data_IF_313878579020
#
_entry.id   IF_313878579020
#
_cell.length_a   1.000
_cell.length_b   1.000
_cell.length_c   1.000
_cell.angle_alpha   90.00
_cell.angle_beta   90.00
_cell.angle_gamma   90.00
#
_symmetry.space_group_name_H-M   'P 1'
#
loop_
_entity.id
_entity.type
_entity.pdbx_description
1 polymer ?
#
# COMPACT_ATOMS: atom_id res chain seq x y z
N UNK A 1 9.17 7.82 6.26
CA UNK A 1 8.50 8.81 5.37
C UNK A 1 7.23 8.56 6.09
N UNK A 2 7.04 9.62 6.69
CA UNK A 2 5.45 9.94 7.53
C UNK A 2 3.92 9.86 6.79
N UNK A 3 4.34 10.90 5.68
CA UNK A 3 3.07 10.35 5.08
C UNK A 3 2.47 9.40 4.00
N UNK A 4 3.51 8.23 3.62
CA UNK A 4 2.89 7.18 2.97
C UNK A 4 2.51 6.09 4.28
N UNK A 5 3.08 5.99 5.94
CA UNK A 5 2.56 5.58 6.51
C UNK A 5 1.14 6.34 7.11
N UNK A 6 0.56 7.59 7.10
CA UNK A 6 -0.61 8.29 7.44
C UNK A 6 -1.61 7.78 6.01
N UNK A 7 -1.18 7.64 4.99
CA UNK A 7 -2.01 6.86 3.92
C UNK A 7 -2.45 5.57 4.20
N UNK A 8 -1.28 4.93 4.45
CA UNK A 8 -1.66 3.40 4.97
C UNK A 8 -2.48 3.06 5.76
N UNK A 9 -2.50 3.75 7.25
CA UNK A 9 -3.70 4.35 8.28
C UNK A 9 -4.93 4.55 8.22
N UNK A 10 -4.90 5.44 7.54
CA UNK A 10 -6.08 6.03 6.78
C UNK A 10 -7.34 5.67 5.80
N UNK A 11 -6.22 4.78 4.70
CA UNK A 11 -7.19 4.39 3.78
C UNK A 11 -7.11 2.54 3.98
N UNK A 12 -6.21 1.53 4.43
CA UNK A 12 -6.11 0.73 4.28
C UNK A 12 -6.50 0.71 6.46
N UNK A 13 -6.72 1.26 7.07
CA UNK A 13 -7.00 0.83 8.42
C UNK A 13 -5.75 0.26 8.93
N UNK A 14 -4.56 0.59 8.78
CA UNK A 14 -3.05 -0.91 9.71
C UNK A 14 -2.86 -0.08 11.03
N UNK A 15 -2.48 -0.83 11.77
CA UNK A 15 -1.63 -0.41 13.22
C UNK A 15 -0.64 0.70 12.45
N UNK A 16 -0.28 1.41 13.94
CA UNK A 16 0.81 2.54 12.98
C UNK A 16 1.79 1.52 13.00
N UNK A 17 2.16 0.39 13.93
CA UNK A 17 3.63 0.25 13.55
C UNK A 17 4.02 -0.95 12.08
N UNK A 18 2.43 -1.17 11.59
CA UNK A 18 2.74 -2.06 10.43
C UNK A 18 2.93 -1.01 9.32
N UNK A 19 2.37 -0.23 9.57
CA UNK A 19 2.23 0.88 7.94
C UNK A 19 3.47 1.76 8.63
N UNK A 20 4.31 1.57 9.45
CA UNK A 20 5.75 2.07 9.68
C UNK A 20 6.59 1.58 9.01
N UNK A 21 6.04 0.13 9.37
CA UNK A 21 6.93 -1.41 8.65
C UNK A 21 7.23 -1.21 7.38
N UNK A 22 5.23 -1.16 6.74
CA UNK A 22 5.56 -1.10 4.97
C UNK A 22 5.95 0.14 4.37
N UNK A 23 5.64 1.26 5.12
CA UNK A 23 6.79 2.67 4.56
C UNK A 23 8.11 2.44 4.79
N UNK A 24 8.74 1.36 5.72
CA UNK A 24 10.24 1.65 6.11
C UNK A 24 10.86 0.14 4.55
N UNK A 25 9.66 -0.65 4.26
CA UNK A 25 9.70 -1.69 3.33
C UNK A 25 9.71 -0.87 1.95
N UNK A 26 8.95 0.05 1.46
CA UNK A 26 8.76 0.70 0.21
C UNK A 26 9.97 1.81 0.50
N UNK A 27 10.92 2.57 1.42
CA UNK A 27 11.81 2.99 1.19
C UNK A 27 13.29 2.49 0.45
N UNK A 28 12.95 1.35 1.22
CA UNK A 28 14.61 0.71 1.49
C UNK A 28 14.52 -0.46 0.22
N UNK A 29 13.72 -0.97 -0.32
CA UNK A 29 13.23 -2.22 -1.24
C UNK A 29 11.85 -1.22 -2.34
N UNK A 30 12.36 -0.24 -2.56
CA UNK A 30 11.13 0.72 -3.31
C UNK A 30 9.52 0.02 -3.56
N UNK A 31 9.05 -1.10 -2.90
CA UNK A 31 7.58 -1.68 -2.93
C UNK A 31 7.13 -2.52 -1.59
N UNK A 32 6.09 -2.80 -1.19
CA UNK A 32 5.50 -2.89 -0.35
C UNK A 32 4.29 -4.09 -1.11
N UNK A 33 3.68 -4.91 -0.57
CA UNK A 33 2.66 -5.65 -0.61
C UNK A 33 1.35 -4.93 0.47
N UNK A 34 0.46 -4.53 0.59
CA UNK A 34 -0.03 -4.04 1.18
C UNK A 34 -1.36 -4.14 1.31
N UNK A 35 -2.01 -4.98 0.41
CA UNK A 35 -3.72 -5.25 0.65
C UNK A 35 -3.52 -6.92 -0.55
N UNK A 36 -3.84 -7.54 -0.30
CA UNK A 36 -3.84 -8.85 -1.35
C UNK A 36 -5.83 -9.23 -1.48
N UNK A 37 -6.11 -9.68 -2.45
CA UNK A 37 -8.09 -9.86 -2.95
C UNK A 37 -7.95 -10.34 -4.21
N UNK A 38 -9.27 -10.09 -4.32
CA UNK A 38 -9.83 -9.52 -5.53
C UNK A 38 -9.43 -8.92 -6.93
N UNK A 39 -9.24 -8.96 -7.74
CA UNK A 39 -9.00 -7.91 -8.92
C UNK A 39 -9.67 -7.06 -9.17
N UNK A 40 -11.05 -6.88 -8.98
CA UNK A 40 -11.70 -5.78 -8.88
C UNK A 40 -11.53 -4.46 -7.27
N UNK A 41 -11.10 -5.26 -6.02
CA UNK A 41 -11.05 -4.85 -5.23
C UNK A 41 -9.46 -3.70 -5.13
N UNK A 42 -8.48 -4.98 -6.13
CA UNK A 42 -7.19 -4.41 -5.97
C UNK A 42 -6.72 -3.51 -7.21
N UNK A 43 -7.81 -2.97 -8.06
CA UNK A 43 -8.10 -1.63 -8.83
C UNK A 43 -8.55 -0.74 -8.27
N UNK A 44 -9.39 -0.99 -7.05
CA UNK A 44 -9.77 0.44 -6.69
C UNK A 44 -9.05 0.62 -5.74
N UNK A 45 -8.01 -0.24 -4.47
CA UNK A 45 -6.95 0.14 -4.18
C UNK A 45 -5.66 1.20 -5.10
N UNK A 46 -5.74 0.39 -6.11
CA UNK A 46 -4.52 1.01 -6.75
C UNK A 46 -4.63 2.55 -7.13
N UNK A 47 -6.17 2.53 -8.16
CA UNK A 47 -6.76 3.88 -8.39
C UNK A 47 -6.85 4.74 -7.33
N UNK A 48 -7.21 4.60 -5.77
CA UNK A 48 -7.18 5.25 -4.42
C UNK A 48 -5.42 6.31 -4.50
N UNK A 49 -4.62 4.80 -4.55
CA UNK A 49 -2.90 5.54 -4.14
C UNK A 49 -2.52 5.94 -5.23
N UNK A 50 -3.21 6.09 -6.06
CA UNK A 50 -2.67 7.61 -7.62
C UNK A 50 -3.39 8.63 -6.99
N UNK A 51 -4.59 8.56 -6.74
CA UNK A 51 -5.36 9.73 -5.86
C UNK A 51 -4.78 9.98 -4.80
N UNK A 52 -3.63 9.90 -4.12
CA UNK A 52 -2.78 9.88 -2.84
C UNK A 52 -1.30 10.45 -3.10
N UNK A 53 -1.02 10.30 -4.61
CA UNK A 53 -0.06 10.47 -5.50
C UNK A 53 1.24 9.11 -5.17
N UNK A 54 0.63 8.40 -4.71
CA UNK A 54 0.99 7.10 -4.77
C UNK A 54 1.41 6.46 -5.76
N UNK A 55 2.52 5.70 -6.15
CA UNK A 55 2.66 4.84 -7.25
C UNK A 55 2.39 3.50 -6.62
N UNK A 56 1.22 2.64 -7.31
CA UNK A 56 1.04 1.38 -7.10
C UNK A 56 0.74 1.08 -8.15
N UNK A 57 0.86 -1.07 -7.84
CA UNK A 57 0.38 -1.81 -9.04
C UNK A 57 0.00 -3.07 -8.30
N UNK A 58 -0.67 -3.82 -9.23
CA UNK A 58 -1.18 -5.20 -9.16
C UNK A 58 -0.33 -6.06 -9.20
N UNK A 59 -0.25 -7.14 -8.67
CA UNK A 59 0.43 -8.29 -9.17
C UNK A 59 0.04 -9.41 -8.67
N UNK A 60 -0.18 -10.59 -9.99
CA UNK A 60 -0.46 -11.68 -9.21
C UNK A 60 0.62 -12.28 -7.84
N UNK A 61 -0.24 -13.36 -6.78
CA UNK A 61 0.03 -13.82 -6.21
C UNK A 61 0.81 -15.13 -6.77
N UNK A 62 1.83 -15.26 -6.37
CA UNK A 62 2.76 -16.02 -6.46
C UNK A 62 2.09 -17.27 -5.96
N UNK A 63 2.25 -18.71 -6.29
CA UNK A 63 1.31 -19.77 -6.05
C UNK A 63 2.50 -20.04 -4.88
#
# INVERSE_FOLDING_TARGET
MNYVSFVFRSYFGLPREEADRLMLLVHNEGRAVVASGNREAMERHVSAMHGYGLRASITRADA
#
